data_IF_689534237839
#
_entry.id   IF_689534237839
#
_cell.length_a   1.000
_cell.length_b   1.000
_cell.length_c   1.000
_cell.angle_alpha   90.00
_cell.angle_beta   90.00
_cell.angle_gamma   90.00
#
_symmetry.space_group_name_H-M   'P 1'
#
loop_
_entity.id
_entity.type
_entity.pdbx_description
1 polymer ?
#
# COMPACT_ATOMS: atom_id res chain seq x y z
N UNK A 1 -27.29 -14.50 10.99
CA UNK A 1 -25.68 -13.72 10.50
C UNK A 1 -24.80 -13.55 11.66
N UNK A 2 -23.56 -13.81 11.78
CA UNK A 2 -22.85 -12.88 12.94
C UNK A 2 -21.93 -11.61 11.50
N UNK A 3 -22.45 -10.61 11.96
CA UNK A 3 -21.57 -9.25 11.74
C UNK A 3 -20.26 -9.05 11.99
N UNK A 4 -18.97 -9.29 11.14
CA UNK A 4 -17.75 -8.72 11.41
C UNK A 4 -17.50 -7.36 11.11
N UNK A 5 -17.32 -6.81 11.89
CA UNK A 5 -16.74 -5.21 11.18
C UNK A 5 -15.32 -4.84 11.53
N UNK A 6 -14.44 -4.74 10.76
CA UNK A 6 -13.39 -3.94 10.37
C UNK A 6 -13.72 -2.29 10.14
N UNK A 7 -12.96 -1.78 11.14
CA UNK A 7 -12.97 -0.04 10.63
C UNK A 7 -11.23 -0.37 10.32
N UNK A 8 -11.10 0.18 9.33
CA UNK A 8 -9.73 0.61 9.15
C UNK A 8 -9.88 2.08 7.78
N UNK A 9 -8.81 2.80 8.51
CA UNK A 9 -8.66 3.86 7.80
C UNK A 9 -7.50 3.95 6.06
N UNK A 10 -7.89 3.89 5.12
CA UNK A 10 -6.71 3.85 4.28
C UNK A 10 -5.74 5.12 4.25
N UNK A 11 -4.49 5.33 4.33
CA UNK A 11 -3.66 6.42 4.49
C UNK A 11 -3.60 6.96 3.10
N UNK A 12 -4.19 6.94 2.01
CA UNK A 12 -4.44 7.12 0.41
C UNK A 12 -5.46 7.30 -0.03
N UNK A 13 -5.53 7.69 -1.10
CA UNK A 13 -7.30 8.28 -1.45
C UNK A 13 -6.94 7.88 -3.22
N UNK A 14 -7.82 7.43 -3.78
CA UNK A 14 -7.63 7.53 -5.46
C UNK A 14 -7.42 8.88 -6.08
N UNK A 15 -6.85 9.07 -6.95
CA UNK A 15 -6.31 10.47 -7.57
C UNK A 15 -4.76 10.54 -6.67
N UNK A 16 -4.17 9.95 -5.61
CA UNK A 16 -2.97 10.79 -4.88
C UNK A 16 -2.28 10.38 -5.66
N UNK A 17 -1.13 11.40 -5.90
CA UNK A 17 0.28 11.21 -6.54
C UNK A 17 1.58 10.34 -5.42
N UNK A 18 1.90 9.57 -5.52
CA UNK A 18 3.10 9.22 -4.26
C UNK A 18 4.05 8.61 -5.38
N UNK A 19 5.22 9.37 -4.52
CA UNK A 19 6.69 8.69 -4.90
C UNK A 19 6.98 7.63 -4.31
N UNK A 20 7.05 6.53 -5.50
CA UNK A 20 7.64 5.12 -4.68
C UNK A 20 8.68 4.58 -5.06
N UNK A 21 9.39 3.86 -4.25
CA UNK A 21 10.50 2.94 -4.86
C UNK A 21 9.57 1.46 -5.20
N UNK A 22 10.25 0.62 -6.37
CA UNK A 22 9.70 0.03 -6.42
C UNK A 22 10.39 -1.49 -6.08
N UNK A 23 9.95 -2.50 -5.22
CA UNK A 23 10.73 -3.41 -4.39
C UNK A 23 9.52 -4.79 -4.74
N UNK A 24 9.89 -5.49 -5.83
CA UNK A 24 8.71 -6.98 -5.97
C UNK A 24 7.28 -6.53 -6.30
N UNK A 25 6.64 -6.99 -4.86
CA UNK A 25 5.57 -6.68 -4.63
C UNK A 25 4.93 -5.75 -4.14
N UNK A 26 5.91 -4.87 -3.61
CA UNK A 26 5.58 -3.84 -2.45
C UNK A 26 6.39 -2.34 -3.47
N UNK A 27 5.33 -1.30 -3.07
CA UNK A 27 5.66 0.19 -3.19
C UNK A 27 6.65 0.53 -2.24
N UNK A 28 7.55 1.06 -2.28
CA UNK A 28 8.24 1.81 -0.70
C UNK A 28 7.59 3.38 -0.70
N UNK A 29 7.13 3.49 -0.02
CA UNK A 29 7.13 5.06 0.30
C UNK A 29 8.34 5.83 1.09
N UNK A 30 8.63 6.95 0.85
CA UNK A 30 9.32 8.00 1.94
C UNK A 30 10.75 7.43 2.28
N UNK A 31 11.29 6.49 1.07
CA UNK A 31 12.71 5.69 0.88
C UNK A 31 13.38 6.75 0.34
N UNK A 32 14.90 6.26 0.03
CA UNK A 32 15.70 6.82 -0.83
C UNK A 32 15.24 6.74 -1.94
N UNK A 33 15.92 8.05 -3.21
CA UNK A 33 15.55 7.87 -4.36
C UNK A 33 16.51 7.37 -5.10
N UNK A 34 16.03 6.37 -5.69
CA UNK A 34 16.95 5.22 -6.72
C UNK A 34 16.50 5.38 -7.77
N UNK A 35 17.10 4.52 -9.11
CA UNK A 35 16.99 4.37 -10.34
C UNK A 35 15.25 3.44 -10.39
N UNK A 36 15.01 2.87 -9.48
CA UNK A 36 13.61 2.34 -9.54
C UNK A 36 12.36 3.19 -8.34
N UNK A 37 13.10 4.11 -8.14
CA UNK A 37 11.96 5.05 -7.73
C UNK A 37 11.12 5.78 -8.90
N UNK A 38 10.03 5.99 -8.60
CA UNK A 38 8.47 6.30 -9.79
C UNK A 38 7.68 7.59 -8.70
N UNK A 39 7.01 8.84 -9.47
CA UNK A 39 5.84 9.22 -9.11
C UNK A 39 4.81 8.34 -9.80
N UNK A 40 3.94 7.89 -8.87
CA UNK A 40 2.26 7.08 -9.06
C UNK A 40 1.68 8.02 -9.27
N UNK A 41 0.33 7.81 -9.91
CA UNK A 41 -1.02 8.00 -9.20
C UNK A 41 -1.76 6.61 -8.70
N UNK A 42 -2.48 6.90 -7.52
CA UNK A 42 -3.34 5.54 -7.25
C UNK A 42 -4.79 5.58 -7.91
N UNK A 43 -5.09 4.46 -8.38
CA UNK A 43 -6.42 4.80 -9.21
C UNK A 43 -7.56 3.94 -8.62
N UNK A 44 -6.89 2.78 -8.02
CA UNK A 44 -7.93 1.80 -6.97
C UNK A 44 -7.54 1.42 -5.87
N UNK A 45 -8.41 1.17 -4.88
CA UNK A 45 -7.82 1.04 -3.48
C UNK A 45 -8.44 -0.06 -2.71
N UNK A 46 -7.77 -1.48 -2.54
CA UNK A 46 -8.54 -3.05 -2.25
C UNK A 46 -7.90 -2.95 -0.88
N UNK A 47 -9.48 -3.24 -0.55
CA UNK A 47 -9.27 -3.48 1.48
C UNK A 47 -9.32 -5.13 1.55
N UNK A 48 -8.32 -5.53 1.62
CA UNK A 48 -8.08 -7.32 1.62
C UNK A 48 -8.40 -7.19 3.67
N UNK A 49 -9.28 -7.98 3.85
CA UNK A 49 -9.64 -8.78 5.27
C UNK A 49 -9.39 -10.25 5.35
N UNK A 50 -8.54 -9.82 6.70
CA UNK A 50 -8.07 -11.36 8.05
C UNK A 50 -8.75 -11.61 8.27
N UNK A 51 -10.10 -12.55 8.40
CA UNK A 51 -10.63 -12.66 9.84
C UNK A 51 -10.17 -13.76 11.13
N UNK A 52 -9.44 -13.74 10.55
CA UNK A 52 -8.78 -15.38 11.90
C UNK A 52 -7.23 -14.37 11.93
N UNK A 53 -6.83 -13.49 11.57
CA UNK A 53 -5.63 -12.10 12.53
C UNK A 53 -6.42 -11.39 12.64
N UNK A 54 -8.01 -11.24 12.45
CA UNK A 54 -8.16 -9.59 12.74
C UNK A 54 -7.95 -8.49 11.91
N UNK A 55 -7.10 -8.47 10.83
CA UNK A 55 -6.07 -7.14 9.96
C UNK A 55 -7.31 -6.88 8.83
N UNK A 56 -7.25 -5.82 8.13
CA UNK A 56 -7.62 -5.31 7.06
C UNK A 56 -6.32 -4.52 6.81
N UNK A 57 -5.70 -4.87 5.61
CA UNK A 57 -4.24 -4.16 4.45
C UNK A 57 -5.30 -3.77 3.43
N UNK A 58 -4.70 -2.73 3.41
CA UNK A 58 -4.49 -2.03 2.00
C UNK A 58 -3.88 -2.36 0.85
N UNK A 59 -4.20 -2.86 -0.85
CA UNK A 59 -2.96 -2.42 -1.70
C UNK A 59 -4.20 -0.98 -2.72
N UNK A 60 -3.30 -1.26 -3.53
CA UNK A 60 -3.28 -0.35 -4.17
C UNK A 60 -2.69 -0.35 -5.59
N UNK A 61 -4.17 0.12 -6.29
CA UNK A 61 -4.01 0.01 -8.23
C UNK A 61 -3.07 1.58 -8.41
N UNK A 62 -1.97 0.92 -9.20
CA UNK A 62 -1.22 2.25 -9.32
C UNK A 62 -1.21 2.30 -10.93
N UNK A 63 -1.44 3.64 -11.65
CA UNK A 63 -1.11 3.70 -12.95
C UNK A 63 -1.98 2.95 -14.21
N UNK A 64 -3.43 2.74 -13.07
CA UNK A 64 -4.43 1.35 -13.75
C UNK A 64 -3.88 0.05 -14.67
N UNK A 65 -2.17 -0.23 -13.76
CA UNK A 65 -1.30 -1.16 -14.34
C UNK A 65 -1.50 -1.86 -13.56
N UNK A 66 -0.68 -1.81 -12.32
CA UNK A 66 -0.23 -2.56 -11.02
C UNK A 66 -0.81 -2.77 -9.88
N UNK A 67 -1.29 -3.51 -9.09
CA UNK A 67 -1.85 -3.56 -7.49
C UNK A 67 -0.38 -4.04 -6.74
N UNK A 68 -0.08 -3.19 -5.99
CA UNK A 68 0.68 -3.07 -4.72
C UNK A 68 0.45 -3.19 -3.38
N UNK A 69 1.17 -3.64 -2.22
CA UNK A 69 1.11 -3.08 -1.25
C UNK A 69 2.10 -1.88 -1.04
N UNK A 70 1.63 -0.43 -0.61
CA UNK A 70 2.46 0.63 -0.30
C UNK A 70 3.29 0.23 1.44
N UNK A 71 4.33 0.09 1.78
CA UNK A 71 5.02 0.36 2.96
C UNK A 71 5.95 1.32 2.96
N UNK A 72 5.72 1.27 4.20
CA UNK A 72 7.05 3.18 4.96
C UNK A 72 8.27 2.73 4.99
N UNK A 73 9.01 3.47 4.55
CA UNK A 73 10.70 3.18 4.82
C UNK A 73 11.09 2.25 5.85
N UNK A 74 10.26 3.54 7.05
CA UNK A 74 10.67 3.19 8.27
C UNK A 74 10.39 2.00 9.01
N UNK A 75 9.16 1.75 8.31
CA UNK A 75 8.90 -0.30 8.86
C UNK A 75 9.77 -1.29 7.89
N UNK A 76 10.36 -0.93 6.64
CA UNK A 76 11.70 -1.99 6.16
C UNK A 76 12.71 -1.97 6.80
N UNK A 77 13.01 -0.30 6.99
CA UNK A 77 14.29 -0.24 7.85
C UNK A 77 14.51 -0.76 9.08
N UNK A 78 13.43 -1.11 10.06
CA UNK A 78 14.04 -1.77 11.30
C UNK A 78 13.88 -3.29 11.15
N UNK A 79 13.64 -3.99 9.76
CA UNK A 79 13.58 -5.90 9.69
C UNK A 79 15.21 -5.85 10.36
N UNK A 80 16.14 -5.20 10.23
CA UNK A 80 17.82 -5.56 10.74
C UNK A 80 18.15 -6.15 11.68
#
# INVERSE_FOLDING_TARGET
MQQSAFIAHSPYEIGDKVNITFHGAIGIVGGPVTARSAEVTITDILAVHSCKRQQVNFMYEINETKVLQLVEWEAVKNEK
#
